data_IF_481173148319
#
_entry.id   IF_481173148319
#
_cell.length_a   1.000
_cell.length_b   1.000
_cell.length_c   1.000
_cell.angle_alpha   90.00
_cell.angle_beta   90.00
_cell.angle_gamma   90.00
#
_symmetry.space_group_name_H-M   'P 1'
#
loop_
_entity.id
_entity.type
_entity.pdbx_description
1 polymer ?
#
# COMPACT_ATOMS: atom_id res chain seq x y z
N UNK A 1 -26.19 3.65 18.42
CA UNK A 1 -24.78 3.61 18.66
C UNK A 1 -23.96 4.04 17.82
N UNK A 2 -23.61 5.13 17.53
CA UNK A 2 -22.68 5.06 16.01
C UNK A 2 -21.60 4.51 16.54
N UNK A 3 -21.07 3.30 16.39
CA UNK A 3 -19.87 2.95 16.69
C UNK A 3 -19.02 4.05 16.15
N UNK A 4 -17.75 4.62 16.43
CA UNK A 4 -17.34 6.13 16.34
C UNK A 4 -15.90 5.23 16.02
N UNK A 5 -15.63 5.67 14.61
CA UNK A 5 -14.42 5.15 13.84
C UNK A 5 -12.88 5.03 15.09
N UNK A 6 -12.44 3.99 15.21
CA UNK A 6 -11.56 3.18 15.81
C UNK A 6 -10.15 4.22 15.49
N UNK A 7 -9.36 4.24 16.68
CA UNK A 7 -8.09 4.88 16.14
C UNK A 7 -7.07 3.85 15.64
N UNK A 8 -7.03 2.94 15.38
CA UNK A 8 -6.28 1.51 14.76
C UNK A 8 -6.87 1.84 12.97
N UNK A 9 -8.41 1.56 13.10
CA UNK A 9 -9.02 1.95 11.34
C UNK A 9 -8.21 3.46 10.64
N UNK A 10 -8.30 4.75 11.69
CA UNK A 10 -8.10 5.56 11.15
C UNK A 10 -6.20 5.09 10.52
N UNK A 11 -5.46 5.09 11.49
CA UNK A 11 -3.72 4.86 11.40
C UNK A 11 -3.95 3.99 9.91
N UNK A 12 -4.31 2.62 10.01
CA UNK A 12 -4.18 1.83 8.78
C UNK A 12 -4.74 2.37 7.71
N UNK A 13 -5.99 3.01 7.76
CA UNK A 13 -6.21 3.66 6.22
C UNK A 13 -5.38 4.86 5.90
N UNK A 14 -5.06 5.70 6.94
CA UNK A 14 -4.26 6.88 6.53
C UNK A 14 -2.69 6.30 6.04
N UNK A 15 -2.24 5.25 6.76
CA UNK A 15 -0.77 4.78 6.68
C UNK A 15 -0.59 3.93 4.96
N UNK A 16 -2.12 3.04 4.87
CA UNK A 16 -2.41 2.89 3.48
C UNK A 16 -2.42 3.44 2.40
N UNK A 17 -2.90 4.49 2.71
CA UNK A 17 -2.98 5.74 1.61
C UNK A 17 -2.04 6.77 1.37
N UNK A 18 -0.66 6.75 2.60
CA UNK A 18 0.44 7.26 2.06
C UNK A 18 1.60 5.95 1.65
N UNK A 19 1.17 5.31 1.98
CA UNK A 19 2.07 3.68 1.06
C UNK A 19 1.98 3.95 -0.54
N UNK A 20 0.48 3.97 -0.99
CA UNK A 20 -0.03 4.03 -2.17
C UNK A 20 0.22 4.83 -2.65
N UNK A 21 0.59 6.23 -2.29
CA UNK A 21 0.67 7.87 -2.42
C UNK A 21 2.40 8.04 -2.84
N UNK A 22 2.65 7.60 -2.18
CA UNK A 22 4.31 7.67 -1.55
C UNK A 22 5.12 6.75 -2.84
N UNK A 23 4.03 5.52 -2.82
CA UNK A 23 5.04 4.77 -4.36
C UNK A 23 4.40 5.15 -5.57
N UNK A 24 3.44 6.01 -5.67
CA UNK A 24 2.82 6.14 -6.96
C UNK A 24 3.68 7.44 -7.77
N UNK A 25 3.90 8.07 -6.45
CA UNK A 25 4.63 9.11 -6.84
C UNK A 25 6.48 8.96 -7.36
N UNK A 26 6.92 8.16 -6.04
CA UNK A 26 8.01 7.95 -6.10
C UNK A 26 8.39 6.84 -7.52
N UNK A 27 7.39 6.28 -7.87
CA UNK A 27 7.69 5.26 -9.50
C UNK A 27 7.52 6.81 -10.41
N UNK A 28 6.52 7.41 -10.54
CA UNK A 28 6.59 8.52 -11.55
C UNK A 28 8.32 9.45 -11.94
N UNK A 29 8.81 9.60 -10.33
CA UNK A 29 9.48 10.77 -10.12
C UNK A 29 11.03 9.70 -10.80
N UNK A 30 11.12 8.59 -10.44
CA UNK A 30 11.85 7.97 -11.31
C UNK A 30 12.20 7.35 -12.36
N UNK A 31 10.84 7.21 -12.89
CA UNK A 31 10.46 6.29 -14.22
C UNK A 31 11.91 6.26 -15.43
N UNK A 32 11.72 7.62 -15.13
CA UNK A 32 12.99 8.05 -16.42
C UNK A 32 13.98 7.52 -16.06
N UNK A 33 14.83 7.49 -15.39
CA UNK A 33 15.79 6.75 -14.31
C UNK A 33 16.42 5.40 -14.28
N UNK A 34 14.70 4.91 -14.29
CA UNK A 34 14.73 3.32 -14.09
C UNK A 34 15.26 2.86 -15.13
N UNK A 35 16.49 1.45 -15.10
CA UNK A 35 16.71 0.96 -16.00
C UNK A 35 15.81 0.12 -17.22
N UNK A 36 16.05 0.24 -18.43
CA UNK A 36 14.99 -0.82 -19.37
C UNK A 36 14.47 -2.31 -18.94
N UNK A 37 15.97 -2.70 -18.32
CA UNK A 37 15.92 -3.92 -17.83
C UNK A 37 15.88 -4.13 -16.51
N UNK A 38 15.19 -5.05 -15.83
CA UNK A 38 14.82 -5.07 -14.14
C UNK A 38 15.28 -7.20 -14.03
N UNK A 39 15.63 -7.19 -12.80
CA UNK A 39 15.50 -8.20 -12.67
C UNK A 39 14.10 -8.57 -11.50
N UNK A 40 13.26 -9.36 -12.50
CA UNK A 40 11.32 -9.48 -11.78
C UNK A 40 12.04 -11.10 -11.09
N UNK A 41 11.50 -11.07 -9.61
CA UNK A 41 11.11 -12.26 -9.15
C UNK A 41 9.47 -12.57 -9.20
N UNK A 42 9.27 -13.47 -9.87
CA UNK A 42 7.68 -13.79 -9.67
C UNK A 42 7.84 -14.68 -8.69
N UNK A 43 8.92 -15.76 -8.78
CA UNK A 43 8.88 -16.90 -7.66
C UNK A 43 9.65 -16.38 -7.04
N UNK A 44 9.81 -16.76 -5.27
CA UNK A 44 11.27 -16.55 -4.29
C UNK A 44 11.94 -18.03 -4.34
N UNK A 45 11.62 -18.40 -4.90
CA UNK A 45 12.01 -20.27 -4.96
C UNK A 45 12.91 -19.92 -6.26
N UNK A 46 12.63 -19.32 -7.03
CA UNK A 46 13.26 -19.33 -8.12
C UNK A 46 14.54 -17.94 -8.77
N UNK A 47 15.34 -18.19 -9.36
CA UNK A 47 16.20 -17.31 -9.82
C UNK A 47 15.99 -15.99 -10.38
N UNK A 48 16.14 -14.83 -10.36
CA UNK A 48 15.82 -13.71 -11.04
C UNK A 48 15.53 -13.81 -12.64
N UNK A 49 14.39 -13.68 -13.12
CA UNK A 49 14.26 -13.25 -14.73
C UNK A 49 14.76 -12.07 -15.37
N UNK A 50 15.52 -11.41 -16.00
CA UNK A 50 15.14 -11.08 -17.03
C UNK A 50 14.28 -9.89 -17.14
N UNK A 51 13.59 -9.01 -17.27
CA UNK A 51 12.36 -8.68 -17.64
C UNK A 51 12.05 -6.88 -17.88
N UNK A 52 11.33 -6.42 -18.75
CA UNK A 52 10.61 -5.04 -18.80
C UNK A 52 10.79 -4.27 -17.51
N UNK A 53 11.32 -2.79 -17.46
CA UNK A 53 10.77 -1.97 -16.45
C UNK A 53 9.12 -1.55 -16.92
N UNK A 54 8.61 -2.40 -17.80
CA UNK A 54 7.02 -1.65 -18.39
C UNK A 54 6.39 -2.40 -17.55
N UNK A 55 7.26 -3.88 -16.73
CA UNK A 55 5.95 -5.08 -15.88
C UNK A 55 5.95 -4.02 -15.05
N UNK A 56 6.64 -2.87 -14.21
CA UNK A 56 6.58 -2.40 -12.72
C UNK A 56 4.92 -1.58 -13.32
N UNK A 57 4.26 -1.23 -14.38
CA UNK A 57 3.34 -0.47 -14.15
C UNK A 57 1.67 -1.65 -13.68
N UNK A 58 2.27 -2.65 -13.63
CA UNK A 58 0.97 -3.61 -13.29
C UNK A 58 1.03 -3.40 -11.71
N UNK A 59 1.81 -2.94 -10.90
CA UNK A 59 1.61 -3.15 -9.98
C UNK A 59 1.29 -2.09 -8.75
N UNK A 60 1.13 -0.63 -9.43
CA UNK A 60 0.62 0.18 -9.02
C UNK A 60 -1.29 0.74 -9.20
N UNK A 61 -1.63 0.07 -10.42
CA UNK A 61 -3.05 -0.42 -10.87
C UNK A 61 -3.78 -1.79 -9.89
N UNK A 62 -2.92 -2.43 -9.04
CA UNK A 62 -3.19 -3.70 -8.19
C UNK A 62 -3.20 -3.08 -7.26
N UNK A 63 -2.60 -2.22 -6.58
CA UNK A 63 -2.67 -1.50 -5.55
C UNK A 63 -3.77 -0.69 -5.11
N UNK A 64 -3.93 0.44 -6.56
CA UNK A 64 -5.37 0.84 -6.32
C UNK A 64 -6.33 -0.07 -5.91
N UNK A 65 -6.97 -1.27 -6.65
CA UNK A 65 -7.39 -2.03 -6.70
C UNK A 65 -7.92 -2.76 -5.89
N UNK A 66 -6.34 -3.15 -5.43
CA UNK A 66 -6.64 -3.49 -3.61
C UNK A 66 -7.08 -2.90 -2.27
N UNK A 67 -6.10 -1.24 -2.72
CA UNK A 67 -6.57 -0.30 -1.73
C UNK A 67 -8.59 0.20 -2.08
N UNK A 68 -8.74 0.21 -2.95
CA UNK A 68 -10.55 0.54 -3.49
C UNK A 68 -11.39 -0.38 -2.89
N UNK A 69 -11.03 -2.43 -3.15
CA UNK A 69 -11.62 -3.38 -2.92
C UNK A 69 -11.86 -3.51 -1.21
N UNK A 70 -10.51 -2.86 -0.77
CA UNK A 70 -11.17 -2.72 1.22
C UNK A 70 -11.27 -2.21 1.56
N UNK A 71 -10.83 -0.96 0.65
CA UNK A 71 -12.06 0.27 1.15
C UNK A 71 -13.47 0.29 1.33
N UNK A 72 -14.10 -0.17 -0.11
CA UNK A 72 -15.47 -0.84 0.33
C UNK A 72 -15.87 -1.95 0.97
N UNK A 73 -15.31 -3.16 1.18
CA UNK A 73 -15.15 -3.85 2.25
C UNK A 73 -15.31 -3.14 3.94
N UNK A 74 -14.23 -2.46 4.12
CA UNK A 74 -14.81 -1.70 5.73
C UNK A 74 -15.89 -0.69 5.35
N UNK A 75 -16.40 0.16 4.28
CA UNK A 75 -17.26 0.53 4.06
C UNK A 75 -18.93 0.34 4.74
N UNK A 76 -18.77 -0.84 3.84
CA UNK A 76 -20.44 -2.21 3.57
C UNK A 76 -19.94 -3.05 5.20
N UNK A 77 -18.76 -3.37 5.82
CA UNK A 77 -18.76 -4.15 7.32
C UNK A 77 -18.64 -5.72 6.59
N UNK A 78 -18.34 -5.95 5.03
CA UNK A 78 -19.10 -7.33 4.37
C UNK A 78 -17.08 -8.14 4.35
N UNK A 79 -17.00 -8.71 5.58
CA UNK A 79 -15.96 -9.65 5.80
C UNK A 79 -16.51 -11.02 6.40
N UNK A 80 -15.95 -12.52 5.79
CA UNK A 80 -16.10 -13.43 6.69
C UNK A 80 -15.69 -13.59 7.90
N UNK A 81 -15.78 -13.13 8.70
CA UNK A 81 -15.16 -13.07 10.09
C UNK A 81 -16.44 -14.51 11.07
N UNK A 82 -15.45 -14.90 12.09
CA UNK A 82 -16.24 -15.82 13.04
C UNK A 82 -17.00 -14.80 13.82
N UNK A 83 -17.87 -15.58 14.37
CA UNK A 83 -19.24 -15.22 14.96
C UNK A 83 -18.61 -14.76 16.65
N UNK A 84 -19.01 -13.14 16.89
CA UNK A 84 -18.31 -12.88 17.68
C UNK A 84 -19.75 -12.67 18.84
N UNK A 85 -21.14 -13.22 18.59
CA UNK A 85 -22.22 -13.56 19.50
C UNK A 85 -22.65 -12.04 19.20
N UNK A 86 -22.93 -11.41 18.47
CA UNK A 86 -23.68 -10.00 17.80
C UNK A 86 -23.41 -9.16 16.44
N UNK A 87 -23.93 -8.99 16.18
CA UNK A 87 -24.01 -8.32 14.23
C UNK A 87 -23.13 -7.21 14.39
N UNK A 88 -23.49 -6.38 15.36
CA UNK A 88 -22.96 -5.01 15.80
C UNK A 88 -21.44 -5.37 15.90
N UNK A 89 -20.65 -6.25 16.31
CA UNK A 89 -18.81 -6.66 17.14
C UNK A 89 -18.95 -7.38 15.67
N UNK A 90 -19.36 -8.13 14.95
CA UNK A 90 -19.15 -9.17 14.08
C UNK A 90 -18.86 -7.74 12.50
N UNK A 91 -19.65 -6.61 12.39
CA UNK A 91 -19.41 -5.72 11.17
C UNK A 91 -18.13 -4.79 11.74
N UNK A 92 -18.03 -4.70 13.46
CA UNK A 92 -16.73 -3.75 14.14
C UNK A 92 -15.60 -4.13 13.94
N UNK A 93 -15.45 -5.73 13.73
CA UNK A 93 -14.16 -6.50 13.33
C UNK A 93 -13.76 -6.84 12.26
N UNK A 94 -14.98 -7.19 10.90
CA UNK A 94 -14.93 -7.10 9.72
C UNK A 94 -14.15 -5.71 9.15
N UNK A 95 -15.27 -4.63 9.41
CA UNK A 95 -14.00 -2.67 9.00
C UNK A 95 -12.63 -3.08 9.76
N UNK A 96 -12.23 -3.59 11.05
CA UNK A 96 -10.87 -3.11 11.28
C UNK A 96 -9.77 -4.10 10.73
N UNK A 97 -10.44 -5.65 10.62
CA UNK A 97 -9.57 -6.41 9.35
C UNK A 97 -9.88 -5.83 8.14
N UNK A 98 -10.28 -4.98 7.58
CA UNK A 98 -10.72 -4.70 6.55
C UNK A 98 -9.34 -3.53 6.07
N UNK A 99 -9.73 -2.82 7.28
CA UNK A 99 -8.47 -1.59 7.30
C UNK A 99 -6.62 -2.40 7.26
N UNK A 100 -6.69 -3.17 8.31
CA UNK A 100 -5.55 -4.06 8.43
C UNK A 100 -5.42 -4.68 7.33
N UNK A 101 -6.21 -5.68 6.35
CA UNK A 101 -5.73 -6.39 4.92
C UNK A 101 -5.33 -4.98 4.30
N UNK A 102 -5.99 -4.46 4.11
CA UNK A 102 -5.44 -2.52 3.28
C UNK A 102 -4.52 -2.34 3.49
N UNK A 103 -3.57 -1.56 4.67
CA UNK A 103 -2.78 -1.67 4.70
C UNK A 103 -1.60 -2.67 4.43
N UNK A 104 -1.79 -4.22 5.34
CA UNK A 104 -0.73 -4.98 4.69
C UNK A 104 -0.90 -5.80 3.74
N UNK A 105 -1.95 -5.40 2.24
CA UNK A 105 -1.28 -6.13 1.20
C UNK A 105 -0.71 -4.80 -0.09
N UNK A 106 -1.70 -3.46 0.31
CA UNK A 106 -0.78 -2.09 -0.02
C UNK A 106 0.84 -2.31 0.38
N UNK A 107 1.05 -2.36 1.79
CA UNK A 107 2.47 -2.07 2.01
C UNK A 107 3.44 -3.58 1.08
N UNK A 108 2.96 -4.71 1.43
CA UNK A 108 3.32 -5.77 0.25
C UNK A 108 3.41 -5.54 -0.93
N UNK A 109 2.59 -5.08 -1.68
CA UNK A 109 3.01 -4.66 -2.93
C UNK A 109 4.12 -3.92 -3.13
N UNK A 110 3.97 -3.01 -2.53
CA UNK A 110 5.30 -1.85 -2.24
C UNK A 110 6.38 -2.55 -2.26
N UNK A 111 6.68 -2.78 -1.28
CA UNK A 111 7.33 -3.62 -1.16
C UNK A 111 8.19 -4.87 -2.46
N UNK A 112 7.45 -5.75 -2.87
CA UNK A 112 7.58 -6.37 -4.11
C UNK A 112 8.24 -5.15 -5.48
N UNK A 113 7.10 -3.46 -5.43
CA UNK A 113 7.87 -2.88 -6.71
C UNK A 113 9.51 -2.73 -6.66
N UNK A 114 9.56 -2.39 -4.66
CA UNK A 114 10.98 -1.84 -4.35
C UNK A 114 12.07 -3.11 -4.76
N UNK A 115 11.65 -3.90 -4.20
CA UNK A 115 12.45 -4.93 -4.23
C UNK A 115 13.10 -5.22 -5.79
N UNK A 116 12.08 -5.69 -6.54
CA UNK A 116 12.32 -5.52 -7.84
C UNK A 116 13.32 -4.73 -8.55
N UNK A 117 13.02 -3.67 -7.90
CA UNK A 117 14.20 -2.13 -8.31
C UNK A 117 15.40 -2.58 -8.20
N UNK A 118 15.32 -2.38 -6.57
CA UNK A 118 16.75 -2.44 -5.49
C UNK A 118 17.46 -3.39 -5.89
N UNK A 119 16.95 -4.89 -6.41
CA UNK A 119 17.88 -5.89 -7.08
C UNK A 119 18.67 -5.64 -8.03
N UNK A 120 18.11 -4.36 -8.87
CA UNK A 120 19.27 -4.26 -10.00
C UNK A 120 20.10 -3.61 -9.88
N UNK A 121 21.24 -4.35 -10.31
CA UNK A 121 22.97 -3.75 -10.42
C UNK A 121 22.98 -2.13 -11.17
N UNK A 122 21.59 -2.08 -11.66
CA UNK A 122 21.79 -0.99 -12.81
C UNK A 122 20.80 0.40 -11.89
N UNK A 123 20.49 -0.16 -10.65
CA UNK A 123 19.74 0.22 -9.57
C UNK A 123 20.24 1.90 -9.39
N UNK A 124 19.98 3.13 -9.09
CA UNK A 124 20.36 4.22 -8.89
C UNK A 124 20.68 4.20 -7.10
N UNK A 125 22.19 4.88 -6.94
CA UNK A 125 22.46 4.79 -5.18
C UNK A 125 21.14 5.56 -4.24
N UNK A 126 20.79 4.83 -3.47
CA UNK A 126 19.76 5.10 -2.33
C UNK A 126 18.68 5.24 -3.06
N UNK A 127 18.30 4.47 -3.74
CA UNK A 127 16.86 3.79 -4.04
C UNK A 127 15.49 3.59 -3.13
N UNK A 128 16.21 2.46 -1.85
CA UNK A 128 15.13 2.35 -0.95
C UNK A 128 15.87 2.87 0.04
N UNK A 129 16.29 4.40 0.32
CA UNK A 129 16.09 5.58 1.14
C UNK A 129 14.92 6.49 0.71
N UNK A 130 15.28 6.80 -0.65
CA UNK A 130 14.41 7.79 -1.42
C UNK A 130 13.01 7.21 -1.37
N UNK A 131 12.62 5.65 -1.66
CA UNK A 131 11.68 5.10 -1.58
C UNK A 131 10.84 5.43 -0.24
N UNK A 132 11.78 4.98 1.18
CA UNK A 132 11.07 5.54 2.38
C UNK A 132 11.12 7.18 2.72
N UNK A 133 11.69 7.90 1.97
CA UNK A 133 11.27 9.46 2.20
C UNK A 133 10.12 9.45 1.37
N UNK A 134 9.94 9.43 0.10
CA UNK A 134 8.53 9.74 -0.53
C UNK A 134 7.12 8.63 0.63
N UNK A 135 7.36 7.73 0.93
CA UNK A 135 6.32 7.06 1.83
C UNK A 135 6.05 7.94 2.53
N UNK A 136 7.13 8.42 3.47
CA UNK A 136 7.08 9.11 5.04
C UNK A 136 6.43 10.41 4.29
N UNK A 137 7.01 11.06 3.43
CA UNK A 137 6.25 12.81 3.34
C UNK A 137 4.92 12.46 2.75
N UNK A 138 4.44 11.80 2.23
CA UNK A 138 3.50 11.01 1.87
C UNK A 138 2.46 11.25 3.40
N UNK A 139 3.12 10.40 4.03
CA UNK A 139 2.44 10.63 5.34
C UNK A 139 2.16 11.56 6.08
N UNK A 140 3.31 12.56 6.11
CA UNK A 140 3.13 13.44 6.90
C UNK A 140 2.25 14.94 6.14
N UNK A 141 2.01 14.60 4.63
CA UNK A 141 1.22 15.44 4.05
C UNK A 141 -0.31 14.53 4.65
N UNK A 142 -0.67 13.46 4.64
CA UNK A 142 -2.07 13.29 4.56
C UNK A 142 -2.44 12.97 6.21
N UNK A 143 -1.55 13.48 7.15
CA UNK A 143 -1.65 13.64 8.35
C UNK A 143 -2.06 15.10 8.51
N UNK A 144 -1.25 15.88 8.01
CA UNK A 144 -0.93 17.31 8.00
C UNK A 144 -2.54 18.03 7.03
N UNK A 145 -2.83 17.48 6.14
CA UNK A 145 -4.63 17.49 5.82
C UNK A 145 -5.83 17.15 6.52
N UNK A 146 -5.27 15.92 7.44
CA UNK A 146 -6.03 15.29 8.29
C UNK A 146 -6.28 16.31 9.58
N UNK A 147 -5.64 17.06 10.01
CA UNK A 147 -5.20 17.70 11.17
C UNK A 147 -5.99 19.06 10.62
N UNK A 148 -5.57 19.93 9.55
CA UNK A 148 -6.40 20.71 9.35
C UNK A 148 -7.47 20.95 8.82
N UNK A 149 -8.06 19.42 8.62
CA UNK A 149 -9.93 19.66 8.26
C UNK A 149 -10.39 19.80 9.80
N UNK A 150 -9.78 19.62 11.08
CA UNK A 150 -10.33 19.23 12.41
C UNK A 150 -10.33 20.67 12.55
N UNK A 151 -9.68 21.93 12.39
CA UNK A 151 -9.92 23.35 13.02
C UNK A 151 -11.30 23.62 11.82
#
# INVERSE_FOLDING_TARGET
>A
MSAGVSRFRRVAGGAALAVLLGTLSWLAFHWATLPDVLPLRMNLNSAPTLGSKARLLFLPPLMGLVFLTFSWSERTGVLNMPDLGSPGRNRAAAREASAGLRFFCTALLALLLLSMVAMSDAAPPGVVRSFFAWVGGAGLAVWLVTALRRR
#
